data_IF_366587270704
#
_entry.id   IF_366587270704
#
_cell.length_a   1.000
_cell.length_b   1.000
_cell.length_c   1.000
_cell.angle_alpha   90.00
_cell.angle_beta   90.00
_cell.angle_gamma   90.00
#
_symmetry.space_group_name_H-M   'P 1'
#
loop_
_entity.id
_entity.type
_entity.pdbx_description
1 polymer ?
#
# COMPACT_ATOMS: atom_id res chain seq x y z
N UNK A 1 18.91 7.28 6.08
CA UNK A 1 18.24 6.23 6.46
C UNK A 1 17.11 6.16 6.98
N UNK A 2 16.42 6.87 6.71
CA UNK A 2 14.66 7.25 6.50
C UNK A 2 14.09 7.11 5.14
N UNK A 3 15.06 7.72 4.34
CA UNK A 3 14.94 7.67 2.85
C UNK A 3 15.19 5.81 2.57
N UNK A 4 15.57 4.93 3.23
CA UNK A 4 16.43 3.18 2.86
C UNK A 4 14.76 2.96 2.75
N UNK A 5 13.50 3.01 3.56
CA UNK A 5 12.45 2.01 3.69
C UNK A 5 11.30 2.46 2.96
N UNK A 6 11.37 3.85 2.29
CA UNK A 6 11.24 4.27 1.41
C UNK A 6 11.39 3.79 0.15
N UNK A 7 12.64 4.12 -0.09
CA UNK A 7 13.59 3.00 -1.11
C UNK A 7 13.68 1.90 -0.72
N UNK A 8 12.72 0.75 -0.15
CA UNK A 8 12.51 -0.45 -0.36
C UNK A 8 10.95 -1.15 -0.89
N UNK A 9 10.35 0.15 -0.97
CA UNK A 9 9.20 0.01 -1.20
C UNK A 9 9.08 0.94 -2.86
N UNK A 10 10.20 1.58 -2.87
CA UNK A 10 10.71 1.97 -4.01
C UNK A 10 12.02 0.74 -4.65
N UNK A 11 12.54 0.08 -3.71
CA UNK A 11 13.39 -0.79 -4.50
C UNK A 11 13.19 -1.45 -5.30
N UNK A 12 11.52 -2.15 -5.00
CA UNK A 12 10.82 -2.84 -5.83
C UNK A 12 10.85 -2.69 -7.00
N UNK A 13 10.54 -0.82 -6.93
CA UNK A 13 10.39 -0.06 -8.01
C UNK A 13 11.35 0.36 -8.96
N UNK A 14 12.83 0.10 -7.76
CA UNK A 14 13.77 0.53 -8.79
C UNK A 14 14.77 -1.14 -8.92
N UNK A 15 14.16 -2.10 -8.87
CA UNK A 15 14.63 -3.59 -8.87
C UNK A 15 14.24 -3.51 -10.04
N UNK A 16 12.69 -2.84 -10.75
CA UNK A 16 11.86 -2.54 -11.82
C UNK A 16 12.71 -1.50 -12.75
N UNK A 17 13.14 -0.45 -11.95
CA UNK A 17 14.42 0.11 -12.59
C UNK A 17 15.87 -0.34 -12.84
N UNK A 18 16.14 -1.31 -12.34
CA UNK A 18 17.79 -1.77 -12.15
C UNK A 18 17.93 -3.16 -13.34
N UNK A 19 16.75 -3.46 -13.20
CA UNK A 19 16.36 -4.69 -14.41
C UNK A 19 16.79 -4.67 -15.53
N UNK A 20 16.86 -3.27 -15.98
CA UNK A 20 17.04 -2.95 -16.88
C UNK A 20 18.11 -1.72 -17.28
N UNK A 21 19.80 -2.08 -17.15
CA UNK A 21 20.55 -1.62 -16.97
C UNK A 21 21.00 -1.22 -18.56
N UNK A 22 20.25 -0.36 -19.41
CA UNK A 22 20.48 0.50 -20.76
C UNK A 22 19.05 0.85 -21.35
N UNK A 23 17.42 0.28 -20.36
CA UNK A 23 16.61 0.45 -21.21
C UNK A 23 15.55 1.63 -20.50
N UNK A 24 15.35 2.42 -20.99
CA UNK A 24 13.97 3.02 -20.31
C UNK A 24 12.41 2.53 -19.51
N UNK A 25 12.03 2.33 -18.65
CA UNK A 25 11.31 2.08 -17.95
C UNK A 25 10.10 3.06 -18.26
N UNK A 26 9.12 2.62 -19.23
CA UNK A 26 7.59 3.57 -19.45
C UNK A 26 6.81 3.11 -18.30
N UNK A 27 6.45 3.90 -17.51
CA UNK A 27 4.83 3.67 -17.46
C UNK A 27 3.82 4.53 -17.27
N UNK A 28 2.71 3.55 -17.65
CA UNK A 28 1.56 3.99 -17.53
C UNK A 28 0.77 4.25 -16.28
N UNK A 29 -0.18 5.41 -16.10
CA UNK A 29 -0.60 5.81 -15.07
C UNK A 29 -1.95 6.49 -15.39
N UNK A 30 -2.75 6.01 -15.02
CA UNK A 30 -4.30 6.57 -15.97
C UNK A 30 -4.82 7.87 -15.69
N UNK A 31 -4.28 8.38 -14.14
CA UNK A 31 -4.39 9.97 -13.58
C UNK A 31 -3.69 10.75 -14.64
N UNK A 32 -2.51 10.11 -15.12
CA UNK A 32 -1.48 11.27 -15.91
C UNK A 32 -1.58 11.13 -17.24
N UNK A 33 -1.57 9.67 -18.24
CA UNK A 33 -1.85 9.83 -19.50
C UNK A 33 -3.01 9.45 -19.83
N UNK A 34 -3.78 10.00 -18.96
CA UNK A 34 -5.64 10.12 -19.53
C UNK A 34 -6.16 11.67 -19.37
N UNK A 35 -6.16 12.79 -20.22
CA UNK A 35 -6.83 14.10 -20.18
C UNK A 35 -8.24 13.44 -18.98
N UNK A 36 -7.65 14.19 -18.06
CA UNK A 36 -8.64 14.26 -17.12
C UNK A 36 -9.95 15.31 -17.20
N UNK A 37 -9.64 16.89 -18.01
CA UNK A 37 -10.41 17.81 -18.11
C UNK A 37 -10.96 17.70 -19.64
N UNK A 38 -10.40 17.59 -20.40
CA UNK A 38 -11.14 17.32 -21.71
C UNK A 38 -12.29 15.75 -22.22
N UNK A 39 -13.52 16.07 -22.52
CA UNK A 39 -13.87 14.57 -22.32
C UNK A 39 -13.39 14.21 -23.86
N UNK A 40 -13.23 14.40 -24.99
CA UNK A 40 -13.23 13.69 -26.28
C UNK A 40 -11.44 13.00 -25.78
N UNK A 41 -10.31 13.43 -25.33
CA UNK A 41 -9.22 12.74 -25.13
C UNK A 41 -9.10 12.21 -23.72
N UNK A 42 -10.30 12.05 -23.03
CA UNK A 42 -10.62 10.95 -22.10
C UNK A 42 -11.24 9.65 -22.41
N UNK A 43 -12.21 10.03 -23.49
CA UNK A 43 -12.40 8.53 -24.13
C UNK A 43 -11.19 8.35 -24.83
N UNK A 44 -10.61 9.04 -25.49
CA UNK A 44 -9.57 8.26 -26.45
C UNK A 44 -8.55 7.58 -25.32
N UNK A 45 -8.10 7.89 -24.43
CA UNK A 45 -7.57 7.54 -23.67
C UNK A 45 -8.19 6.43 -23.11
N UNK A 46 -9.58 6.11 -22.59
CA UNK A 46 -9.84 5.10 -22.40
C UNK A 46 -10.12 3.85 -23.00
N UNK A 47 -10.48 4.46 -24.75
CA UNK A 47 -10.19 3.37 -25.86
C UNK A 47 -8.51 2.89 -25.62
N UNK A 48 -7.98 3.58 -25.33
CA UNK A 48 -6.63 2.88 -25.38
C UNK A 48 -6.07 2.04 -24.15
N UNK A 49 -6.79 2.02 -23.18
CA UNK A 49 -6.69 0.83 -21.97
C UNK A 49 -6.04 -0.23 -22.30
N UNK A 50 -6.76 -1.04 -23.48
CA UNK A 50 -6.62 -2.18 -24.16
C UNK A 50 -5.68 -2.47 -24.35
N UNK A 51 -5.21 -1.79 -25.29
CA UNK A 51 -3.72 -1.22 -25.64
C UNK A 51 -2.21 -1.53 -24.89
N UNK A 52 -2.36 -0.36 -23.87
CA UNK A 52 -1.74 -0.04 -22.74
C UNK A 52 -1.66 -1.35 -22.04
N UNK A 53 -2.72 -1.98 -21.64
CA UNK A 53 -2.77 -3.43 -20.89
C UNK A 53 -2.00 -4.38 -21.86
N UNK A 54 -1.87 -4.39 -22.65
CA UNK A 54 -1.99 -5.58 -23.59
C UNK A 54 -0.37 -5.72 -24.27
N UNK A 55 0.30 -4.18 -24.05
CA UNK A 55 1.74 -4.29 -24.09
C UNK A 55 2.79 -3.70 -22.77
N UNK A 56 2.28 -4.08 -21.85
CA UNK A 56 2.85 -4.08 -20.72
C UNK A 56 3.61 -5.39 -20.46
N UNK A 57 4.80 -4.96 -20.00
CA UNK A 57 5.29 -6.55 -19.62
C UNK A 57 5.06 -6.53 -18.17
N UNK A 58 4.57 -5.38 -17.43
CA UNK A 58 4.13 -6.14 -15.79
C UNK A 58 2.84 -4.91 -15.29
N UNK A 59 2.33 -5.28 -14.65
CA UNK A 59 0.87 -4.64 -14.32
C UNK A 59 1.32 -4.63 -12.18
N UNK A 60 1.61 -3.18 -11.61
CA UNK A 60 1.55 -3.18 -10.32
C UNK A 60 0.22 -2.27 -9.66
N UNK A 61 -0.32 -3.44 -9.28
CA UNK A 61 -1.65 -3.16 -8.50
C UNK A 61 -1.25 -2.77 -7.09
N UNK A 62 -2.15 -1.19 -6.70
CA UNK A 62 -2.20 -0.83 -5.30
C UNK A 62 -3.16 -0.91 -4.43
N UNK A 63 -3.26 -2.20 -3.68
CA UNK A 63 -4.49 -2.09 -3.47
C UNK A 63 -5.03 -1.96 -1.95
N UNK A 64 -6.12 -1.59 -1.65
CA UNK A 64 -6.99 -0.79 -0.27
C UNK A 64 -8.21 -1.93 -0.41
N UNK A 65 -8.91 -2.29 1.02
CA UNK A 65 -10.02 -2.92 1.16
C UNK A 65 -11.21 -2.78 -0.14
N UNK A 66 -11.06 -1.97 -0.27
CA UNK A 66 -11.95 -1.09 -1.77
C UNK A 66 -11.82 -1.33 -2.57
N UNK A 67 -10.95 -2.26 -3.03
CA UNK A 67 -10.46 -2.34 -4.96
C UNK A 67 -11.20 -3.25 -5.34
N UNK A 68 -11.16 -4.17 -4.89
CA UNK A 68 -12.70 -5.24 -5.89
C UNK A 68 -13.60 -4.95 -5.43
N UNK A 69 -14.84 -3.83 -5.36
CA UNK A 69 -15.90 -3.11 -5.26
C UNK A 69 -15.49 -2.26 -6.74
N UNK A 70 -14.61 -1.87 -7.16
CA UNK A 70 -14.74 -1.08 -8.62
C UNK A 70 -14.65 -1.71 -9.57
N UNK A 71 -15.21 -1.50 -10.80
CA UNK A 71 -15.63 -2.52 -11.96
C UNK A 71 -14.20 -2.57 -12.64
N UNK A 72 -13.90 -1.35 -12.84
CA UNK A 72 -12.37 -0.89 -14.05
C UNK A 72 -11.47 -1.20 -13.40
N UNK A 73 -11.42 -1.49 -12.17
CA UNK A 73 -9.90 -2.15 -11.43
C UNK A 73 -9.95 -3.89 -11.41
N UNK A 74 -10.97 -4.22 -11.49
CA UNK A 74 -11.29 -5.86 -11.54
C UNK A 74 -11.21 -5.90 -13.48
N UNK A 75 -12.05 -5.43 -14.41
CA UNK A 75 -11.45 -5.58 -15.64
C UNK A 75 -10.15 -5.43 -15.97
N UNK A 76 -9.49 -4.34 -16.16
CA UNK A 76 -7.83 -4.22 -15.53
C UNK A 76 -7.22 -5.07 -15.75
N UNK A 77 -7.41 -6.17 -14.57
CA UNK A 77 -6.50 -7.01 -13.93
C UNK A 77 -7.17 -8.21 -14.43
N UNK A 78 -8.29 -8.52 -14.85
CA UNK A 78 -8.68 -9.81 -15.32
C UNK A 78 -8.23 -9.46 -17.20
N UNK A 79 -8.18 -8.57 -17.72
CA UNK A 79 -7.66 -8.04 -19.39
C UNK A 79 -6.01 -8.24 -19.52
N UNK A 80 -5.19 -8.05 -17.85
CA UNK A 80 -4.22 -7.94 -18.31
C UNK A 80 -3.79 -9.35 -18.03
N UNK A 81 -4.78 -10.47 -17.22
CA UNK A 81 -4.15 -11.59 -16.94
C UNK A 81 -4.65 -12.42 -18.08
N UNK A 82 -6.19 -12.29 -19.02
CA UNK A 82 -6.01 -13.36 -19.98
C UNK A 82 -5.25 -12.62 -21.42
N UNK A 83 -4.59 -11.96 -21.01
CA UNK A 83 -3.84 -11.31 -22.41
C UNK A 83 -2.58 -12.33 -22.60
N UNK A 84 -2.15 -12.56 -21.01
CA UNK A 84 -0.88 -13.41 -20.70
C UNK A 84 -0.73 -14.80 -20.93
N UNK A 85 -2.23 -15.28 -21.43
CA UNK A 85 -2.25 -16.66 -21.48
C UNK A 85 -3.06 -16.84 -23.06
N UNK A 86 -3.35 -16.00 -23.79
CA UNK A 86 -3.91 -16.25 -25.09
C UNK A 86 -3.58 -15.50 -26.26
N UNK A 87 -2.70 -16.12 -27.00
CA UNK A 87 -2.63 -15.64 -28.66
C UNK A 87 -3.26 -15.26 -29.19
N UNK A 88 -4.44 -15.48 -29.37
CA UNK A 88 -6.03 -15.39 -30.02
C UNK A 88 -6.57 -13.82 -29.64
N UNK A 89 -6.69 -13.27 -28.42
CA UNK A 89 -6.87 -12.41 -28.02
C UNK A 89 -7.28 -11.14 -29.10
N UNK A 90 -6.17 -10.92 -29.92
CA UNK A 90 -5.75 -9.79 -30.80
C UNK A 90 -6.14 -9.62 -31.41
N UNK A 91 -7.24 -10.61 -32.22
CA UNK A 91 -7.93 -10.33 -33.39
C UNK A 91 -9.41 -10.00 -32.08
N UNK A 92 -9.80 -10.42 -32.24
CA UNK A 92 -11.30 -9.58 -31.40
C UNK A 92 -11.13 -8.56 -30.97
N UNK A 93 -10.16 -8.33 -30.02
CA UNK A 93 -10.24 -6.75 -29.53
C UNK A 93 -10.00 -5.55 -30.69
N UNK A 94 -9.32 -5.86 -31.69
CA UNK A 94 -9.54 -5.30 -32.82
C UNK A 94 -10.16 -5.22 -33.98
N UNK A 95 -11.43 -6.41 -33.78
CA UNK A 95 -12.27 -6.17 -34.86
C UNK A 95 -13.34 -5.52 -33.82
N UNK A 96 -13.52 -5.54 -32.67
CA UNK A 96 -14.33 -4.53 -31.61
C UNK A 96 -14.20 -3.62 -31.96
N UNK A 97 -13.00 -2.85 -31.32
CA UNK A 97 -12.87 -1.65 -31.85
C UNK A 97 -12.89 -0.89 -32.85
N UNK A 98 -12.64 -1.82 -34.17
CA UNK A 98 -13.64 -1.12 -35.36
C UNK A 98 -14.71 -1.01 -35.26
N UNK A 99 -15.59 -1.94 -34.88
CA UNK A 99 -16.71 -2.02 -34.51
C UNK A 99 -17.52 -0.98 -33.86
N UNK A 100 -17.09 -0.91 -32.71
CA UNK A 100 -17.31 0.68 -31.51
C UNK A 100 -17.05 1.67 -32.84
N UNK A 101 -17.48 2.24 -34.08
CA UNK A 101 -17.50 3.34 -34.48
C UNK A 101 -18.73 3.50 -34.11
N UNK A 102 -18.74 5.18 -34.16
CA UNK A 102 -19.83 5.20 -33.42
C UNK A 102 -20.91 5.63 -34.59
N UNK A 103 -21.87 4.58 -33.93
CA UNK A 103 -22.63 4.66 -34.67
C UNK A 103 -23.92 5.88 -34.02
N UNK A 104 -23.99 7.24 -34.71
CA UNK A 104 -24.89 8.18 -34.46
C UNK A 104 -24.37 9.38 -33.47
N UNK A 105 -23.21 10.04 -33.44
CA UNK A 105 -23.18 11.42 -33.91
C UNK A 105 -23.59 12.28 -34.93
N UNK A 106 -24.85 11.74 -35.43
CA UNK A 106 -25.11 12.29 -36.92
C UNK A 106 -26.22 13.58 -36.70
N UNK A 107 -26.63 13.48 -35.65
CA UNK A 107 -27.61 14.40 -35.12
C UNK A 107 -27.22 15.69 -34.79
N UNK A 108 -26.18 16.03 -34.87
CA UNK A 108 -25.84 17.72 -34.05
C UNK A 108 -25.22 18.44 -35.38
N UNK A 109 -24.78 17.63 -36.47
CA UNK A 109 -24.42 18.64 -38.08
C UNK A 109 -25.13 19.59 -38.58
N UNK A 110 -26.17 19.57 -38.68
CA UNK A 110 -27.29 19.96 -39.42
C UNK A 110 -27.40 21.73 -39.25
N UNK A 111 -26.39 22.32 -37.75
CA UNK A 111 -26.21 23.44 -37.59
C UNK A 111 -24.89 24.24 -38.03
N UNK A 112 -24.30 23.67 -39.04
CA UNK A 112 -22.78 24.35 -39.50
C UNK A 112 -22.91 24.40 -40.95
N UNK A 113 -23.77 24.76 -41.61
CA UNK A 113 -24.07 25.50 -42.64
C UNK A 113 -24.27 26.58 -42.63
N UNK A 114 -23.39 27.60 -42.60
CA UNK A 114 -22.95 29.16 -43.13
C UNK A 114 -21.53 29.33 -42.42
N UNK A 115 -20.60 29.09 -43.34
CA UNK A 115 -19.15 29.64 -43.21
C UNK A 115 -18.44 29.45 -44.24
N UNK A 116 -18.46 30.56 -44.93
CA UNK A 116 -17.61 30.48 -46.16
C UNK A 116 -16.20 29.85 -46.34
N UNK A 117 -15.82 29.40 -47.91
CA UNK A 117 -14.21 28.72 -48.35
C UNK A 117 -13.49 29.48 -48.23
N UNK A 118 -12.77 30.29 -47.59
CA UNK A 118 -11.05 30.42 -47.96
C UNK A 118 -9.97 29.50 -47.46
N UNK A 119 -8.98 28.94 -47.75
CA UNK A 119 -8.04 28.89 -47.59
C UNK A 119 -7.39 28.77 -45.91
N UNK A 120 -6.91 27.03 -45.97
CA UNK A 120 -5.51 26.72 -45.40
C UNK A 120 -5.60 24.88 -45.97
N UNK A 121 -4.78 24.90 -47.26
CA UNK A 121 -4.26 23.74 -47.90
C UNK A 121 -2.78 23.20 -46.47
N UNK A 122 -2.90 22.10 -46.19
CA UNK A 122 -1.92 21.32 -45.33
C UNK A 122 -2.32 20.84 -44.25
N UNK A 123 -3.12 20.65 -43.86
CA UNK A 123 -3.57 19.46 -42.49
C UNK A 123 -3.57 18.02 -43.05
N UNK A 124 -1.98 17.59 -42.99
CA UNK A 124 -1.53 16.07 -43.49
C UNK A 124 -2.39 15.27 -41.70
N UNK A 125 -3.38 14.58 -42.10
CA UNK A 125 -3.81 13.39 -41.10
C UNK A 125 -2.95 12.58 -40.23
N UNK A 126 -3.24 13.55 -38.73
CA UNK A 126 -2.56 12.83 -37.89
C UNK A 126 -2.94 11.40 -37.71
N UNK A 127 -4.47 10.64 -37.98
CA UNK A 127 -4.39 9.42 -37.83
C UNK A 127 -3.61 8.52 -38.36
N UNK A 128 -2.62 9.28 -39.77
CA UNK A 128 -2.18 8.30 -40.18
C UNK A 128 -0.94 7.91 -39.69
N UNK A 129 -0.17 8.52 -39.11
CA UNK A 129 1.13 8.69 -38.46
C UNK A 129 0.75 7.47 -37.07
N UNK A 130 -0.34 7.33 -36.29
CA UNK A 130 -0.60 6.73 -34.88
C UNK A 130 -0.85 5.29 -36.15
N UNK A 131 -1.62 5.26 -36.68
CA UNK A 131 -1.48 3.75 -37.45
C UNK A 131 -0.17 3.16 -37.98
N UNK A 132 1.01 4.03 -38.61
CA UNK A 132 1.98 3.39 -38.78
C UNK A 132 3.44 2.88 -37.53
N UNK A 133 2.74 3.74 -36.73
CA UNK A 133 3.78 3.12 -35.76
C UNK A 133 3.19 2.22 -34.86
N UNK A 134 1.94 1.93 -34.59
CA UNK A 134 1.47 0.31 -34.54
C UNK A 134 1.39 -0.96 -35.19
N UNK A 135 1.60 -0.77 -36.93
CA UNK A 135 1.90 -1.36 -37.41
C UNK A 135 3.62 -1.92 -37.56
N UNK A 136 4.38 -1.56 -37.40
CA UNK A 136 6.18 -1.34 -37.23
C UNK A 136 6.24 -2.35 -36.06
N UNK A 137 5.44 -2.09 -35.22
CA UNK A 137 5.93 -2.89 -33.81
C UNK A 137 5.63 -4.29 -33.86
N UNK A 138 5.14 -5.20 -34.70
CA UNK A 138 4.28 -6.56 -34.93
C UNK A 138 5.88 -7.45 -35.14
N UNK A 139 6.74 -6.93 -34.95
CA UNK A 139 7.97 -8.35 -35.19
C UNK A 139 7.96 -9.32 -34.19
N UNK A 140 7.56 -10.55 -34.55
CA UNK A 140 7.91 -11.89 -34.02
C UNK A 140 8.11 -11.97 -32.54
N UNK A 141 7.90 -11.37 -31.57
CA UNK A 141 7.74 -11.62 -30.16
C UNK A 141 7.30 -12.52 -29.89
N UNK A 142 7.59 -14.24 -30.29
CA UNK A 142 7.35 -15.55 -30.28
C UNK A 142 7.50 -15.97 -28.61
N UNK A 143 8.29 -15.08 -27.81
CA UNK A 143 8.57 -16.02 -26.79
C UNK A 143 7.57 -15.27 -25.48
N UNK A 144 7.01 -16.43 -24.62
CA UNK A 144 6.03 -16.47 -24.18
C UNK A 144 6.55 -15.64 -22.84
N UNK A 145 6.94 -14.23 -23.12
CA UNK A 145 7.18 -13.54 -21.54
C UNK A 145 6.46 -13.78 -20.73
N UNK A 146 7.02 -14.25 -19.40
CA UNK A 146 6.22 -14.72 -18.19
C UNK A 146 5.77 -12.74 -17.51
N UNK A 147 4.40 -12.21 -18.17
CA UNK A 147 4.14 -11.44 -17.76
C UNK A 147 3.70 -11.07 -15.95
N UNK A 148 4.54 -9.70 -15.63
CA UNK A 148 4.75 -10.04 -14.05
C UNK A 148 3.48 -9.14 -13.17
N UNK A 149 2.64 -9.29 -12.58
CA UNK A 149 1.84 -8.96 -11.64
C UNK A 149 2.06 -8.50 -10.68
N UNK A 150 2.27 -7.42 -9.45
CA UNK A 150 2.75 -7.15 -8.43
C UNK A 150 1.51 -6.30 -7.88
N UNK A 151 1.67 -7.17 -6.94
CA UNK A 151 0.13 -6.43 -6.04
C UNK A 151 0.87 -6.10 -4.41
N UNK A 152 0.63 -4.98 -4.07
CA UNK A 152 1.19 -3.85 -3.01
C UNK A 152 0.01 -3.49 -2.19
N UNK A 153 -0.14 -3.77 -0.72
CA UNK A 153 -1.10 -2.88 -0.20
C UNK A 153 -0.98 -1.84 0.40
N UNK A 154 -1.64 -0.40 0.22
CA UNK A 154 -1.49 0.53 0.16
C UNK A 154 -0.94 1.20 1.88
N UNK A 155 -2.18 0.01 2.70
CA UNK A 155 -1.49 0.53 3.99
C UNK A 155 -0.15 0.32 4.53
N UNK A 156 0.58 -0.64 3.70
CA UNK A 156 1.68 -1.23 4.28
C UNK A 156 2.92 -0.33 4.07
N UNK A 157 2.66 0.96 2.91
CA UNK A 157 3.44 1.90 2.57
C UNK A 157 3.26 2.87 3.95
N UNK A 158 1.91 3.62 4.24
CA UNK A 158 1.77 4.12 5.28
C UNK A 158 2.46 3.46 6.14
N UNK A 159 2.33 2.11 6.86
CA UNK A 159 3.40 1.73 7.96
C UNK A 159 4.48 1.90 7.90
N UNK A 160 4.96 1.80 6.79
CA UNK A 160 6.61 1.84 6.44
C UNK A 160 6.97 2.94 6.87
N UNK A 161 6.22 4.04 6.43
CA UNK A 161 6.67 5.14 6.72
C UNK A 161 6.26 5.56 8.44
N UNK A 162 5.41 5.45 9.10
CA UNK A 162 5.34 5.22 10.16
C UNK A 162 6.32 4.88 11.49
N UNK A 163 6.67 3.47 11.07
CA UNK A 163 7.74 2.85 11.58
C UNK A 163 9.15 3.72 11.31
N UNK A 164 9.28 4.41 10.49
CA UNK A 164 10.53 5.11 10.10
C UNK A 164 10.51 6.20 10.61
N UNK A 165 9.52 7.30 10.45
CA UNK A 165 9.45 8.26 11.25
C UNK A 165 8.82 8.02 12.87
N UNK A 166 8.96 7.16 13.58
CA UNK A 166 8.67 6.74 14.72
C UNK A 166 9.89 6.12 15.23
N UNK A 167 10.92 5.55 14.54
CA UNK A 167 12.22 5.02 14.41
C UNK A 167 13.16 6.44 14.55
N UNK A 168 13.11 7.07 14.06
CA UNK A 168 14.04 8.56 13.96
C UNK A 168 13.77 9.25 14.75
N UNK A 169 12.67 9.26 15.68
CA UNK A 169 11.71 10.15 17.01
C UNK A 169 13.04 9.40 17.79
N UNK A 170 12.76 8.09 18.09
CA UNK A 170 12.95 7.52 19.32
C UNK A 170 14.83 7.69 19.35
N UNK A 171 15.19 7.58 17.63
CA UNK A 171 16.78 7.72 18.22
C UNK A 171 17.10 9.23 17.86
N UNK A 172 16.78 10.24 17.51
CA UNK A 172 16.75 11.60 18.49
C UNK A 172 17.23 11.63 19.55
N UNK A 173 15.30 11.55 20.01
CA UNK A 173 15.10 11.29 21.91
C UNK A 173 16.18 10.88 22.66
N UNK A 174 16.53 9.43 21.99
CA UNK A 174 17.50 8.57 22.40
C UNK A 174 19.24 9.26 23.22
N UNK A 175 19.74 10.22 21.81
CA UNK A 175 20.88 10.56 21.46
C UNK A 175 20.58 12.17 22.56
N UNK A 176 19.67 13.00 22.33
CA UNK A 176 19.10 14.14 23.39
C UNK A 176 19.16 13.66 25.29
N UNK A 177 18.71 12.61 25.20
CA UNK A 177 18.84 11.82 26.40
C UNK A 177 20.61 11.53 27.05
N UNK A 178 20.69 10.16 25.92
CA UNK A 178 22.02 10.21 26.33
C UNK A 178 23.22 11.08 26.74
N UNK A 179 22.94 12.58 25.92
CA UNK A 179 23.75 14.20 25.92
C UNK A 179 23.24 14.59 27.58
N UNK A 180 22.04 14.25 28.12
CA UNK A 180 21.62 15.12 29.49
C UNK A 180 22.37 14.12 30.35
N UNK A 181 22.30 12.87 29.90
CA UNK A 181 22.53 11.24 31.24
C UNK A 181 23.64 11.43 31.44
N UNK A 182 25.07 12.39 30.63
CA UNK A 182 26.16 12.30 31.28
C UNK A 182 26.31 13.27 32.00
N UNK A 183 25.11 13.92 32.70
CA UNK A 183 24.67 15.13 33.94
C UNK A 183 24.20 14.28 35.03
N UNK A 184 23.42 12.93 35.09
CA UNK A 184 22.63 12.60 35.81
C UNK A 184 22.76 10.97 35.98
N UNK A 185 24.27 10.62 35.83
CA UNK A 185 24.32 9.06 35.23
C UNK A 185 24.20 7.95 36.34
N UNK A 186 23.90 8.43 37.60
CA UNK A 186 23.98 7.11 38.60
C UNK A 186 23.20 6.31 39.11
N UNK A 187 21.96 6.48 38.79
CA UNK A 187 20.68 6.49 39.99
C UNK A 187 19.49 5.49 38.47
N UNK A 188 19.65 5.94 37.08
CA UNK A 188 18.72 5.36 36.37
C UNK A 188 19.24 5.59 35.29
N UNK A 189 18.94 4.22 34.16
CA UNK A 189 19.98 4.26 32.76
C UNK A 189 18.75 4.81 32.25
N UNK A 190 17.87 6.07 32.09
CA UNK A 190 16.85 6.51 31.60
C UNK A 190 17.26 6.47 29.79
N UNK A 191 17.72 6.17 29.22
CA UNK A 191 18.05 6.11 27.79
C UNK A 191 17.48 4.41 27.27
N UNK A 192 17.77 3.50 28.49
CA UNK A 192 17.35 2.23 28.03
C UNK A 192 15.62 1.66 28.39
N UNK A 193 15.50 2.54 29.65
CA UNK A 193 13.89 2.61 29.83
C UNK A 193 13.04 3.66 28.48
N UNK A 194 13.43 4.72 28.38
CA UNK A 194 13.36 5.45 26.77
C UNK A 194 13.17 4.42 25.73
N UNK A 195 13.62 3.14 25.58
CA UNK A 195 14.51 2.40 24.34
C UNK A 195 13.29 1.30 24.57
N UNK A 196 13.07 1.29 26.39
CA UNK A 196 12.04 -0.08 26.13
C UNK A 196 10.57 0.11 26.02
N UNK A 197 10.05 1.46 26.18
CA UNK A 197 8.80 2.13 25.92
C UNK A 197 8.78 2.13 24.64
N UNK A 198 9.80 2.95 23.33
CA UNK A 198 9.72 3.09 22.93
C UNK A 198 9.11 1.63 21.66
N UNK A 199 10.38 0.84 21.82
CA UNK A 199 9.99 -0.71 21.81
C UNK A 199 8.38 -1.16 21.42
N UNK A 200 7.98 -1.06 22.76
CA UNK A 200 6.88 -1.74 23.22
C UNK A 200 6.04 -0.74 22.26
N UNK A 201 5.47 0.31 22.00
CA UNK A 201 4.99 1.33 21.36
C UNK A 201 4.66 0.81 19.79
N UNK A 202 5.85 0.65 19.39
CA UNK A 202 6.59 -0.25 17.99
C UNK A 202 5.75 -1.35 17.98
N UNK A 203 5.89 -2.06 18.94
CA UNK A 203 5.21 -3.61 18.91
C UNK A 203 3.82 -3.60 18.58
N UNK A 204 3.71 -2.77 19.57
CA UNK A 204 1.70 -2.83 19.85
C UNK A 204 1.21 -2.27 18.23
N UNK A 205 1.81 -1.17 17.75
CA UNK A 205 1.42 -0.43 16.55
C UNK A 205 2.12 -1.43 15.18
N UNK A 206 2.60 -2.00 15.00
CA UNK A 206 3.32 -3.58 14.01
C UNK A 206 1.83 -4.26 14.25
N UNK A 207 1.61 -5.19 15.34
CA UNK A 207 0.58 -6.22 16.11
C UNK A 207 -1.04 -5.54 15.00
N UNK A 208 -1.42 -4.02 15.52
CA UNK A 208 -2.24 -3.69 15.03
C UNK A 208 -2.43 -3.19 13.68
N UNK A 209 -1.44 -2.93 12.41
CA UNK A 209 -1.46 -3.06 10.95
C UNK A 209 -1.42 -4.27 10.73
N UNK A 210 -0.57 -5.22 11.26
CA UNK A 210 -0.82 -6.85 10.82
C UNK A 210 -2.12 -7.41 10.80
N UNK A 211 -2.79 -7.02 12.11
CA UNK A 211 -4.37 -7.48 12.55
C UNK A 211 -5.09 -7.09 11.25
N UNK A 212 -4.93 -5.20 10.80
CA UNK A 212 -5.91 -4.56 10.35
C UNK A 212 -5.69 -5.06 8.36
N UNK A 213 -4.73 -5.39 8.29
CA UNK A 213 -3.93 -6.04 6.70
C UNK A 213 -4.69 -7.43 7.05
N UNK A 214 -4.28 -8.10 8.10
CA UNK A 214 -5.07 -9.51 7.63
C UNK A 214 -6.72 -9.53 7.74
N UNK A 215 -7.61 -8.41 8.17
CA UNK A 215 -8.54 -8.13 8.08
C UNK A 215 -8.78 -7.74 6.56
N UNK A 216 -7.78 -6.50 6.33
CA UNK A 216 -8.88 -6.03 5.07
C UNK A 216 -8.70 -7.59 3.91
N UNK A 217 -7.33 -8.17 3.98
CA UNK A 217 -7.06 -9.44 3.31
C UNK A 217 -8.20 -10.13 3.02
N UNK A 218 -8.64 -10.40 4.31
CA UNK A 218 -9.80 -11.81 4.04
C UNK A 218 -11.13 -10.60 3.61
N UNK A 219 -11.60 -9.24 3.54
CA UNK A 219 -12.21 -8.26 3.02
C UNK A 219 -12.10 -8.56 2.08
N UNK A 220 -10.62 -8.41 0.91
CA UNK A 220 -10.16 -8.64 -0.57
C UNK A 220 -10.40 -9.83 -1.15
N UNK A 221 -10.03 -10.81 -0.38
CA UNK A 221 -10.92 -12.31 -0.48
C UNK A 221 -12.10 -12.56 -0.96
N UNK A 222 -13.04 -12.26 0.12
CA UNK A 222 -14.15 -11.93 0.25
C UNK A 222 -14.99 -11.04 -1.18
N UNK A 223 -14.66 -9.92 -1.21
CA UNK A 223 -14.90 -9.01 -2.50
C UNK A 223 -14.71 -10.13 -3.73
N UNK A 224 -13.39 -10.59 -3.89
CA UNK A 224 -13.11 -11.36 -5.50
C UNK A 224 -14.28 -12.38 -5.41
N UNK A 225 -14.54 -12.98 -4.69
CA UNK A 225 -15.21 -14.34 -4.25
C UNK A 225 -16.74 -14.06 -5.04
N UNK A 226 -17.17 -12.76 -4.08
CA UNK A 226 -18.63 -12.33 -4.04
C UNK A 226 -18.68 -11.39 -5.50
N UNK A 227 -17.99 -10.97 -6.32
CA UNK A 227 -17.56 -10.28 -6.99
C UNK A 227 -18.93 -10.83 -8.39
N UNK A 228 -19.49 -9.32 -8.53
CA UNK A 228 -21.18 -8.94 -9.78
C UNK A 228 -20.68 -7.73 -10.14
N UNK A 229 -20.90 -7.94 -11.84
CA UNK A 229 -20.60 -6.46 -12.42
C UNK A 229 -21.99 -5.68 -12.19
N UNK A 230 -23.00 -6.02 -11.31
CA UNK A 230 -24.34 -5.65 -11.81
C UNK A 230 -23.79 -4.87 -10.36
N UNK A 231 -23.07 -5.09 -8.97
CA UNK A 231 -23.18 -4.31 -7.89
C UNK A 231 -21.62 -3.62 -7.91
N UNK A 232 -20.40 -3.81 -9.16
CA UNK A 232 -19.68 -3.24 -8.60
C UNK A 232 -19.60 -1.66 -9.24
N UNK A 233 -18.97 -0.58 -8.12
CA UNK A 233 -18.96 0.21 -8.13
C UNK A 233 -18.22 0.78 -9.70
N UNK A 234 -18.90 2.32 -10.33
CA UNK A 234 -18.10 2.66 -11.12
C UNK A 234 -18.73 4.41 -10.74
N UNK A 235 -17.46 5.13 -11.50
CA UNK A 235 -17.48 6.53 -11.27
C UNK A 235 -18.27 7.01 -11.78
N UNK A 236 -19.45 6.83 -12.42
CA UNK A 236 -20.61 7.30 -13.56
C UNK A 236 -21.07 6.02 -13.76
N UNK A 237 -22.30 6.14 -13.94
CA UNK A 237 -23.13 5.57 -14.17
C UNK A 237 -23.18 4.85 -16.05
N UNK A 238 -22.56 5.39 -16.50
CA UNK A 238 -22.21 5.43 -18.01
C UNK A 238 -20.89 5.07 -18.03
N UNK A 239 -19.74 5.10 -17.53
CA UNK A 239 -18.68 4.37 -17.20
C UNK A 239 -19.27 2.85 -17.34
N UNK A 240 -20.29 2.55 -16.32
CA UNK A 240 -21.06 1.54 -15.87
C UNK A 240 -21.20 0.30 -17.09
N UNK A 241 -22.26 0.96 -17.82
CA UNK A 241 -23.08 0.46 -19.46
C UNK A 241 -21.24 0.38 -20.37
N UNK A 242 -20.94 1.36 -20.75
CA UNK A 242 -19.80 1.37 -21.44
C UNK A 242 -18.77 0.52 -20.81
N UNK A 243 -18.34 -0.64 -20.01
CA UNK A 243 -17.31 -1.42 -19.27
C UNK A 243 -18.10 -2.69 -19.97
N UNK A 244 -19.32 -2.76 -19.40
CA UNK A 244 -20.69 -3.92 -19.90
C UNK A 244 -20.32 -3.84 -21.42
N UNK A 245 -20.32 -3.15 -21.65
CA UNK A 245 -20.41 -3.40 -23.28
C UNK A 245 -19.22 -3.92 -24.01
N UNK A 246 -17.71 -3.45 -23.29
CA UNK A 246 -16.41 -4.27 -23.26
C UNK A 246 -15.95 -4.96 -22.89
N UNK A 247 -16.82 -5.85 -21.86
CA UNK A 247 -17.01 -6.94 -21.44
C UNK A 247 -17.77 -8.28 -22.06
N UNK A 248 -18.82 -7.79 -22.88
CA UNK A 248 -19.81 -8.62 -23.32
C UNK A 248 -19.10 -8.73 -24.77
N UNK A 249 -18.66 -7.74 -25.02
CA UNK A 249 -17.48 -7.90 -26.66
C UNK A 249 -16.44 -9.05 -26.79
N UNK A 250 -15.67 -9.08 -25.13
CA UNK A 250 -14.54 -9.50 -25.13
C UNK A 250 -14.76 -11.29 -24.53
N UNK A 251 -15.52 -11.14 -23.90
CA UNK A 251 -16.29 -12.78 -23.09
C UNK A 251 -17.34 -13.15 -23.64
N UNK A 252 -17.86 -12.65 -24.20
CA UNK A 252 -19.35 -13.03 -25.27
C UNK A 252 -19.00 -13.95 -26.66
N UNK A 253 -18.86 -14.74 -26.94
CA UNK A 253 -18.72 -15.43 -28.31
C UNK A 253 -19.93 -15.23 -29.44
N UNK A 254 -21.06 -15.29 -28.80
CA UNK A 254 -22.20 -14.81 -29.33
C UNK A 254 -22.80 -13.88 -29.54
N UNK A 255 -21.95 -12.37 -28.41
CA UNK A 255 -22.35 -11.09 -28.45
C UNK A 255 -23.44 -10.67 -27.22
N UNK A 256 -23.77 -11.98 -26.63
CA UNK A 256 -25.01 -12.20 -25.68
C UNK A 256 -24.72 -11.60 -24.23
N UNK A 257 -24.79 -10.32 -23.93
CA UNK A 257 -24.15 -9.54 -22.84
C UNK A 257 -24.59 -10.39 -21.56
N UNK A 258 -25.47 -11.11 -21.56
CA UNK A 258 -25.57 -12.10 -19.95
C UNK A 258 -24.53 -12.93 -20.21
N UNK A 259 -24.25 -13.70 -21.42
CA UNK A 259 -23.19 -14.62 -21.53
C UNK A 259 -21.91 -13.96 -20.99
N UNK A 260 -21.57 -12.93 -21.86
CA UNK A 260 -20.83 -12.04 -21.21
C UNK A 260 -20.09 -11.62 -20.29
N UNK A 261 -20.96 -11.10 -19.30
CA UNK A 261 -20.95 -11.00 -18.18
C UNK A 261 -20.54 -11.98 -16.98
N UNK A 262 -21.66 -13.30 -17.22
CA UNK A 262 -21.02 -14.09 -16.61
C UNK A 262 -19.79 -15.09 -16.69
N UNK A 263 -19.45 -15.11 -18.19
CA UNK A 263 -17.82 -15.67 -18.32
C UNK A 263 -17.17 -14.41 -17.56
N UNK A 264 -17.20 -13.37 -17.51
CA UNK A 264 -16.59 -12.37 -16.99
C UNK A 264 -16.48 -12.91 -15.10
N UNK A 265 -17.51 -12.62 -14.75
CA UNK A 265 -17.62 -12.49 -13.23
C UNK A 265 -16.99 -14.46 -13.01
N UNK A 266 -16.85 -15.24 -14.04
CA UNK A 266 -16.17 -16.53 -13.69
C UNK A 266 -14.92 -16.45 -13.57
N UNK A 267 -14.16 -15.45 -14.68
CA UNK A 267 -12.85 -15.37 -14.21
C UNK A 267 -12.72 -14.61 -13.47
N UNK A 268 -13.20 -13.66 -12.80
CA UNK A 268 -12.57 -12.82 -11.94
C UNK A 268 -12.51 -13.46 -10.57
N UNK A 269 -13.80 -14.46 -10.52
CA UNK A 269 -13.84 -15.54 -8.95
C UNK A 269 -12.88 -16.43 -9.14
N UNK A 270 -12.17 -16.75 -10.12
CA UNK A 270 -11.53 -18.06 -10.45
C UNK A 270 -10.07 -17.92 -10.82
N UNK A 271 -10.12 -17.38 -11.68
CA UNK A 271 -8.65 -17.14 -12.13
C UNK A 271 -8.09 -15.78 -11.33
N UNK A 272 -8.51 -14.69 -11.45
CA UNK A 272 -8.23 -13.58 -10.92
C UNK A 272 -7.99 -13.80 -9.34
N UNK A 273 -8.83 -13.97 -8.51
CA UNK A 273 -8.67 -14.88 -7.17
C UNK A 273 -7.43 -15.94 -6.88
N UNK A 274 -7.43 -16.78 -7.82
CA UNK A 274 -6.18 -17.73 -7.03
C UNK A 274 -5.15 -17.04 -7.51
N UNK A 275 -4.77 -16.04 -8.54
CA UNK A 275 -3.52 -15.50 -8.78
C UNK A 275 -3.20 -14.40 -7.78
N UNK A 276 -4.17 -13.71 -7.70
CA UNK A 276 -4.38 -12.99 -6.07
C UNK A 276 -3.81 -13.58 -5.14
N UNK A 277 -4.42 -15.03 -4.45
CA UNK A 277 -4.20 -15.70 -3.20
C UNK A 277 -2.74 -16.45 -3.47
N UNK A 278 -2.35 -16.75 -4.63
CA UNK A 278 -0.69 -16.97 -5.16
C UNK A 278 0.36 -15.97 -4.51
N UNK A 279 -0.08 -14.69 -4.92
CA UNK A 279 0.64 -13.55 -5.11
C UNK A 279 0.94 -12.95 -3.71
N UNK A 280 -0.33 -13.47 -2.79
CA UNK A 280 -0.20 -12.49 -1.47
C UNK A 280 -0.22 -13.72 -0.75
N UNK A 281 0.08 -15.18 -1.11
CA UNK A 281 0.39 -16.47 -0.33
C UNK A 281 -0.90 -17.14 -0.23
N UNK A 282 -1.25 -17.89 0.22
CA UNK A 282 -2.63 -18.97 0.67
C UNK A 282 -3.12 -18.90 2.26
N UNK A 283 -3.85 -18.14 2.32
CA UNK A 283 -4.48 -17.49 3.39
C UNK A 283 -3.16 -17.88 4.45
N UNK A 284 -2.55 -16.59 4.78
CA UNK A 284 -1.50 -16.39 5.48
C UNK A 284 -2.05 -16.69 7.38
N UNK A 285 -2.25 -17.55 7.93
CA UNK A 285 -1.69 -17.93 9.10
C UNK A 285 -0.71 -17.48 9.18
N UNK A 286 -0.12 -16.51 9.48
CA UNK A 286 0.85 -15.58 10.09
C UNK A 286 0.70 -16.19 11.83
N UNK A 287 1.38 -17.05 12.23
CA UNK A 287 1.40 -17.56 13.64
C UNK A 287 1.63 -16.07 14.17
N UNK A 288 0.53 -15.37 14.23
CA UNK A 288 0.39 -14.28 15.23
C UNK A 288 0.66 -14.21 16.79
N UNK A 289 -0.03 -15.15 17.22
CA UNK A 289 0.10 -15.36 18.47
C UNK A 289 1.35 -16.29 18.90
N UNK A 290 2.43 -16.52 18.13
CA UNK A 290 3.85 -16.84 18.15
C UNK A 290 4.65 -15.72 17.87
N UNK A 291 4.51 -14.83 17.17
CA UNK A 291 5.22 -13.58 17.36
C UNK A 291 4.69 -12.86 18.42
N UNK A 292 3.43 -12.79 18.50
CA UNK A 292 3.09 -11.60 19.79
C UNK A 292 3.16 -12.42 21.08
N UNK A 293 3.34 -13.53 21.13
CA UNK A 293 4.08 -13.99 22.80
C UNK A 293 5.75 -14.00 21.99
N UNK A 294 6.34 -13.73 21.81
CA UNK A 294 7.76 -13.25 21.91
C UNK A 294 7.65 -11.88 21.79
N UNK A 295 6.82 -10.95 21.59
CA UNK A 295 6.98 -9.37 21.57
C UNK A 295 6.56 -9.05 23.21
N UNK A 296 5.36 -10.49 23.45
CA UNK A 296 4.86 -9.93 25.03
C UNK A 296 5.97 -10.48 25.83
N UNK A 297 6.82 -11.79 25.82
CA UNK A 297 7.66 -11.72 26.95
C UNK A 297 9.05 -11.05 26.76
N UNK A 298 9.42 -10.40 25.95
CA UNK A 298 10.31 -9.00 25.75
C UNK A 298 10.06 -7.83 26.31
N UNK A 299 8.49 -7.80 26.52
CA UNK A 299 8.17 -6.62 27.29
C UNK A 299 7.75 -6.75 28.47
N UNK A 300 7.26 -7.95 28.95
CA UNK A 300 7.32 -8.42 30.24
C UNK A 300 8.57 -8.35 30.88
N UNK A 301 9.41 -8.82 30.47
CA UNK A 301 10.89 -8.94 30.66
C UNK A 301 11.32 -7.27 31.10
N UNK A 302 11.04 -6.42 29.84
CA UNK A 302 11.42 -5.37 30.25
C UNK A 302 10.87 -4.63 31.73
N UNK A 303 9.58 -4.85 31.32
CA UNK A 303 8.85 -4.10 33.06
C UNK A 303 9.19 -4.66 34.04
N UNK A 304 9.53 -6.20 34.10
CA UNK A 304 10.09 -6.63 35.11
C UNK A 304 11.41 -6.37 35.48
N UNK A 305 12.43 -5.81 34.93
CA UNK A 305 13.52 -4.89 35.03
C UNK A 305 13.29 -3.60 36.00
N UNK A 306 12.56 -2.84 35.15
CA UNK A 306 11.86 -1.90 35.98
C UNK A 306 11.38 -1.97 36.85
N UNK A 307 10.63 -2.42 37.20
CA UNK A 307 9.99 -2.43 38.71
C UNK A 307 10.80 -3.18 39.77
N UNK A 308 12.19 -4.16 39.48
CA UNK A 308 12.84 -4.43 39.86
C UNK A 308 13.81 -3.37 40.39
N UNK A 309 14.27 -2.28 39.72
CA UNK A 309 14.79 -0.91 39.20
C UNK A 309 14.09 -0.44 40.25
N UNK A 310 12.86 0.18 40.29
CA UNK A 310 12.15 1.13 41.02
C UNK A 310 12.10 -0.12 42.80
N UNK A 311 11.74 -1.00 42.77
CA UNK A 311 11.86 -1.65 44.18
C UNK A 311 12.79 -1.48 44.95
N UNK A 312 14.01 -1.71 44.22
CA UNK A 312 15.81 -1.73 45.14
C UNK A 312 15.79 0.09 45.51
N UNK A 313 15.26 0.77 44.69
CA UNK A 313 15.03 2.58 44.75
C UNK A 313 14.14 2.58 46.14
N UNK A 314 13.01 2.07 46.41
CA UNK A 314 12.08 2.04 47.35
C UNK A 314 13.31 1.69 48.55
N UNK A 315 13.62 0.60 48.56
CA UNK A 315 14.19 -0.23 49.61
C UNK A 315 15.91 0.97 50.12
N UNK A 316 15.99 1.69 48.92
CA UNK A 316 17.33 2.41 49.42
C UNK A 316 17.07 3.47 49.97
N UNK A 317 16.00 3.85 49.93
CA UNK A 317 15.26 5.27 50.43
C UNK A 317 14.33 5.34 51.90
N UNK A 318 14.08 3.51 51.55
CA UNK A 318 13.54 3.05 53.21
C UNK A 318 14.81 2.67 54.08
N UNK A 319 16.18 2.72 53.60
CA UNK A 319 17.33 2.59 54.24
C UNK A 319 17.87 4.10 54.80
N UNK A 320 18.03 4.38 53.39
CA UNK A 320 18.18 6.35 54.01
C UNK A 320 17.48 7.04 55.49
N UNK A 321 16.14 6.59 55.71
CA UNK A 321 15.49 7.32 56.23
C UNK A 321 15.17 6.25 57.45
N UNK A 322 15.38 4.95 57.45
CA UNK A 322 16.22 4.50 58.61
C UNK A 322 17.84 4.96 59.66
N UNK A 323 18.55 5.52 58.19
CA UNK A 323 19.98 5.98 58.80
C UNK A 323 19.44 7.29 59.47
N UNK A 324 18.73 8.22 58.84
CA UNK A 324 18.43 9.64 59.54
C UNK A 324 17.19 9.47 60.84
N UNK A 325 17.04 8.52 60.68
CA UNK A 325 16.11 8.08 62.15
C UNK A 325 16.72 7.56 63.26
N UNK A 326 18.32 7.15 63.10
CA UNK A 326 19.14 6.45 64.07
C UNK A 326 20.13 7.36 63.89
N UNK A 327 20.46 8.77 63.42
CA UNK A 327 21.19 9.72 63.68
C UNK A 327 19.77 10.44 64.90
N UNK A 328 19.12 10.75 64.21
CA UNK A 328 18.46 11.46 65.21
C UNK A 328 17.98 10.85 66.44
N UNK A 329 17.81 9.98 66.62
CA UNK A 329 17.95 9.15 67.64
C UNK A 329 19.39 9.27 68.85
N UNK A 330 20.05 9.13 68.19
CA UNK A 330 22.08 9.13 68.37
C UNK A 330 22.06 10.68 68.79
N UNK A 331 21.98 11.84 68.24
CA UNK A 331 21.44 13.10 68.67
C UNK A 331 21.02 13.61 70.20
N UNK A 332 19.64 12.85 69.95
CA UNK A 332 18.77 12.77 71.07
C UNK A 332 19.38 12.48 72.60
N UNK A 333 19.76 11.08 72.26
CA UNK A 333 20.61 10.66 73.71
C UNK A 333 21.65 11.37 73.60
N UNK A 334 22.91 12.35 73.25
CA UNK A 334 23.91 13.01 73.21
C UNK A 334 23.17 14.15 74.01
N UNK A 335 22.10 14.79 73.58
CA UNK A 335 21.22 15.90 73.98
C UNK A 335 20.98 15.18 75.47
N UNK A 336 20.32 14.23 75.51
CA UNK A 336 19.81 14.15 76.77
C UNK A 336 21.02 13.39 77.99
N UNK A 337 21.99 12.77 77.41
CA UNK A 337 23.37 12.47 78.38
C UNK A 337 24.36 14.26 78.54
N UNK A 338 24.07 15.19 77.68
CA UNK A 338 24.29 16.62 78.11
C UNK A 338 23.50 17.30 79.16
N UNK A 339 22.27 16.87 79.03
CA UNK A 339 21.37 17.84 79.79
C UNK A 339 21.27 17.23 81.60
N UNK A 340 21.46 15.72 81.46
CA UNK A 340 21.76 14.79 83.44
C UNK A 340 23.12 15.28 83.21
N UNK A 341 24.59 15.52 82.26
CA UNK A 341 25.89 15.85 83.41
C UNK A 341 25.40 17.44 83.20
N UNK A 342 24.46 18.09 82.89
CA UNK A 342 24.22 19.54 83.77
C UNK A 342 23.41 19.44 85.00
N UNK A 343 22.39 18.82 85.10
CA UNK A 343 21.61 18.37 86.65
C UNK A 343 22.22 18.33 87.42
N UNK A 344 23.71 17.06 86.72
CA UNK A 344 24.31 16.69 88.04
C UNK A 344 25.23 17.75 88.91
N UNK A 345 25.42 18.64 88.17
CA UNK A 345 25.98 19.94 89.34
C UNK A 345 25.60 20.85 89.75
N UNK A 346 23.83 20.29 89.91
CA UNK A 346 22.89 21.00 91.24
C UNK A 346 22.57 20.22 91.94
#
# INVERSE_FOLDING_TARGET
MHFFAILVMWSRLAELAKSTRGTVVSCFLDCLCINQGDAELKQAGIDSIGAYLRNSDSMLVLWAPEYFTRLWCCFELAVFMETSTNVEFKSLLQNSLAEMKPTSVGAARDLQRNTSPSEINNEETAPARIAAVATTAQGTRNETHDRKLIIIPVQMGVFCIYCLLFGYVSFVVAQAMSFLDSKLSDLVNVSNLFWAVSMFGGCVAICRNCRRYSHDRLELSNQIAQFTVSRAECFSPHDHEFIEAMITCLYSETHNEVEGIAAFEYVVRSRVQQNVDKILGSRMQVPWRLSMAGMFLTSIAAAARLACVWLLLLLLLLLLWLLLLLLFLLLLLLLFLLFWMEWRKF
#
